data_IF_332835151935
#
_entry.id   IF_332835151935
#
_cell.length_a   1.000
_cell.length_b   1.000
_cell.length_c   1.000
_cell.angle_alpha   90.00
_cell.angle_beta   90.00
_cell.angle_gamma   90.00
#
_symmetry.space_group_name_H-M   'P 1'
#
loop_
_entity.id
_entity.type
_entity.pdbx_description
1 polymer ?
#
# COMPACT_ATOMS: atom_id res chain seq x y z
N UNK A 1 -8.84 68.83 33.12
CA UNK A 1 -8.63 69.78 32.09
C UNK A 1 -10.02 69.75 31.56
N UNK A 2 -11.29 70.35 31.98
CA UNK A 2 -12.05 70.82 31.51
C UNK A 2 -12.86 70.63 29.70
N UNK A 3 -14.12 70.87 29.39
CA UNK A 3 -14.82 70.66 29.85
C UNK A 3 -15.89 70.38 28.79
N UNK A 4 -17.46 69.81 29.51
CA UNK A 4 -18.28 70.05 28.72
C UNK A 4 -18.97 71.12 27.08
N UNK A 5 -19.86 70.49 26.74
CA UNK A 5 -21.07 71.15 26.89
C UNK A 5 -22.39 70.78 26.04
N UNK A 6 -23.78 70.61 26.64
CA UNK A 6 -25.27 70.29 26.46
C UNK A 6 -25.58 71.25 25.08
N UNK A 7 -26.33 70.89 24.26
CA UNK A 7 -28.06 71.00 24.18
C UNK A 7 -29.05 70.36 23.28
N UNK A 8 -29.14 70.15 23.94
CA UNK A 8 -31.40 69.87 23.92
C UNK A 8 -32.13 70.89 22.57
N UNK A 9 -32.39 70.91 21.84
CA UNK A 9 -33.59 71.31 21.27
C UNK A 9 -34.90 70.52 20.94
N UNK A 10 -35.77 70.44 21.53
CA UNK A 10 -36.82 69.62 21.28
C UNK A 10 -38.22 71.20 20.39
N UNK A 11 -37.99 70.18 19.40
CA UNK A 11 -39.42 71.24 18.54
C UNK A 11 -40.83 69.91 18.35
N UNK A 12 -41.86 70.05 18.82
CA UNK A 12 -43.21 69.22 18.13
C UNK A 12 -43.68 70.05 17.27
N UNK A 13 -43.96 69.48 15.97
CA UNK A 13 -45.57 69.44 15.32
C UNK A 13 -45.87 68.64 14.40
N UNK A 14 -46.78 67.78 14.84
CA UNK A 14 -48.30 67.58 14.14
C UNK A 14 -47.93 67.45 12.28
N UNK A 15 -48.68 66.89 11.90
CA UNK A 15 -49.28 66.30 10.37
C UNK A 15 -49.54 64.95 10.19
N UNK A 16 -51.18 64.81 10.30
CA UNK A 16 -51.71 63.53 9.68
C UNK A 16 -51.27 63.40 7.47
N UNK A 17 -50.66 62.65 7.38
CA UNK A 17 -51.17 62.87 6.10
C UNK A 17 -51.10 60.42 5.99
N UNK A 18 -52.48 60.25 5.35
CA UNK A 18 -52.76 59.05 5.41
C UNK A 18 -51.95 58.65 4.09
N UNK A 19 -50.98 57.70 3.59
CA UNK A 19 -50.47 57.00 2.91
C UNK A 19 -50.56 55.65 2.72
N UNK A 20 -51.31 54.81 2.04
CA UNK A 20 -51.20 53.73 1.34
C UNK A 20 -49.93 53.13 1.33
N UNK A 21 -50.05 51.77 2.23
CA UNK A 21 -48.95 50.77 2.22
C UNK A 21 -48.89 50.33 0.96
N UNK A 22 -48.80 49.72 -0.41
CA UNK A 22 -48.67 49.07 -1.57
C UNK A 22 -47.54 47.69 -0.80
N UNK A 23 -48.00 46.89 -0.37
CA UNK A 23 -46.97 45.98 0.42
C UNK A 23 -46.86 45.04 -0.83
N UNK A 24 -45.30 45.38 -1.92
CA UNK A 24 -44.90 44.96 -2.76
C UNK A 24 -43.88 43.43 -2.12
N UNK A 25 -44.71 42.21 -2.55
CA UNK A 25 -43.67 41.20 -2.30
C UNK A 25 -42.80 41.06 -3.06
N UNK A 26 -41.17 41.24 -2.10
CA UNK A 26 -40.27 41.05 -2.48
C UNK A 26 -40.49 39.37 -2.81
N UNK A 27 -40.35 38.29 -3.33
CA UNK A 27 -40.24 36.85 -3.74
C UNK A 27 -38.65 36.41 -3.85
N UNK A 28 -37.71 36.63 -3.14
CA UNK A 28 -36.46 35.78 -2.75
C UNK A 28 -36.37 34.41 -3.25
N UNK A 29 -36.26 34.38 -4.79
CA UNK A 29 -35.77 33.18 -5.04
C UNK A 29 -34.37 32.76 -4.81
N UNK A 30 -34.63 31.91 -3.35
CA UNK A 30 -33.62 30.86 -3.25
C UNK A 30 -32.93 30.24 -4.37
N UNK A 31 -31.74 29.84 -5.00
CA UNK A 31 -31.42 29.24 -5.94
C UNK A 31 -30.95 27.61 -5.11
N UNK A 32 -32.09 26.40 -5.78
CA UNK A 32 -31.64 25.36 -5.09
C UNK A 32 -30.39 24.80 -5.72
N UNK A 33 -29.00 24.73 -4.30
CA UNK A 33 -28.19 24.36 -4.90
C UNK A 33 -28.34 22.79 -5.59
N UNK A 34 -28.47 22.42 -6.47
CA UNK A 34 -28.45 20.76 -7.05
C UNK A 34 -27.09 19.92 -6.42
N UNK A 35 -27.08 19.70 -5.82
CA UNK A 35 -25.73 18.78 -4.82
C UNK A 35 -26.07 17.92 -6.02
N UNK A 36 -24.65 17.64 -6.71
CA UNK A 36 -24.24 17.12 -8.04
C UNK A 36 -23.66 15.73 -7.06
N UNK A 37 -24.67 14.61 -6.96
CA UNK A 37 -24.14 13.50 -6.58
C UNK A 37 -23.17 13.08 -7.27
N UNK A 38 -22.02 13.16 -7.08
CA UNK A 38 -20.77 12.87 -7.41
C UNK A 38 -20.94 11.00 -7.54
N UNK A 39 -21.29 10.20 -8.34
CA UNK A 39 -21.40 8.79 -8.45
C UNK A 39 -19.63 8.81 -8.21
N UNK A 40 -19.09 8.26 -6.86
CA UNK A 40 -18.30 7.67 -6.43
C UNK A 40 -17.61 6.35 -6.70
N UNK A 41 -17.46 6.00 -8.08
CA UNK A 41 -17.34 4.72 -8.11
C UNK A 41 -16.22 4.58 -7.54
N UNK A 42 -16.34 2.40 -7.07
CA UNK A 42 -15.34 1.84 -6.08
C UNK A 42 -13.91 1.99 -6.85
N UNK A 43 -13.31 2.39 -5.63
CA UNK A 43 -11.67 1.80 -6.08
C UNK A 43 -11.65 0.60 -6.59
N UNK A 44 -10.59 1.53 -8.68
CA UNK A 44 -9.91 -0.20 -8.90
C UNK A 44 -8.87 -0.68 -7.88
N UNK A 45 -8.44 -2.00 -8.30
CA UNK A 45 -7.50 -2.55 -8.28
C UNK A 45 -5.75 -1.73 -7.90
N UNK A 46 -5.78 -1.06 -8.95
CA UNK A 46 -4.75 -0.22 -9.08
C UNK A 46 -4.69 0.48 -7.69
N UNK A 47 -5.70 1.45 -7.82
CA UNK A 47 -5.76 2.24 -6.48
C UNK A 47 -5.56 1.47 -4.88
N UNK A 48 -6.24 0.43 -5.09
CA UNK A 48 -6.56 -0.33 -3.71
C UNK A 48 -4.45 -0.83 -3.04
N UNK A 49 -4.02 -1.22 -4.32
CA UNK A 49 -3.12 -1.89 -4.48
C UNK A 49 -1.80 -1.31 -3.15
N UNK A 50 -1.63 -1.97 -1.98
CA UNK A 50 -0.38 -1.55 -1.32
C UNK A 50 0.52 -1.91 -1.49
N UNK A 51 1.54 -1.41 -0.78
CA UNK A 51 2.79 -1.60 -0.89
C UNK A 51 3.29 -2.86 -1.18
N UNK A 52 2.96 -3.38 -0.38
CA UNK A 52 2.86 -5.21 0.18
C UNK A 52 2.47 -5.94 -1.25
N UNK A 53 1.12 -5.43 -1.54
CA UNK A 53 0.90 -5.60 -2.82
C UNK A 53 1.77 -5.68 -4.38
N UNK A 54 2.24 -4.76 -4.04
CA UNK A 54 3.06 -4.31 -5.26
C UNK A 54 4.70 -5.13 -5.60
N UNK A 55 5.06 -5.50 -4.19
CA UNK A 55 6.30 -5.92 -3.95
C UNK A 55 5.88 -7.41 -4.09
N UNK A 56 4.87 -8.27 -3.62
CA UNK A 56 4.22 -9.82 -3.92
C UNK A 56 3.66 -10.03 -5.19
N UNK A 57 3.34 -8.91 -6.24
CA UNK A 57 3.35 -9.06 -7.45
C UNK A 57 4.68 -8.93 -7.98
N UNK A 58 5.28 -7.98 -8.12
CA UNK A 58 6.84 -7.66 -8.66
C UNK A 58 7.67 -9.43 -8.76
N UNK A 59 7.64 -9.71 -6.94
CA UNK A 59 9.04 -10.74 -6.81
C UNK A 59 7.99 -12.16 -7.41
N UNK A 60 6.76 -12.39 -8.16
CA UNK A 60 5.77 -13.21 -8.49
C UNK A 60 6.32 -13.47 -10.20
N UNK A 61 6.79 -12.49 -10.67
CA UNK A 61 7.29 -11.38 -11.95
C UNK A 61 8.41 -11.34 -12.38
N UNK A 62 8.37 -12.41 -13.70
CA UNK A 62 9.81 -11.86 -14.64
C UNK A 62 9.55 -10.69 -15.26
N UNK A 63 8.57 -10.30 -15.57
CA UNK A 63 7.87 -9.34 -16.61
C UNK A 63 7.28 -8.22 -16.15
N UNK A 64 7.76 -6.95 -15.78
CA UNK A 64 6.56 -5.86 -15.61
C UNK A 64 6.58 -4.83 -16.68
N UNK A 65 5.44 -5.06 -17.48
CA UNK A 65 5.32 -4.25 -18.62
C UNK A 65 4.39 -3.36 -18.70
N UNK A 66 4.18 -2.40 -19.68
CA UNK A 66 3.21 -1.44 -19.91
C UNK A 66 2.65 -1.78 -20.97
N UNK A 67 1.30 -2.28 -21.42
CA UNK A 67 0.41 -2.13 -23.10
C UNK A 67 -0.69 -1.43 -23.33
N UNK A 68 -1.15 -1.87 -24.49
CA UNK A 68 -2.25 -0.65 -24.63
C UNK A 68 -3.43 -2.15 -25.40
N UNK A 69 -4.05 -2.38 -25.12
CA UNK A 69 -5.01 -3.17 -25.57
C UNK A 69 -5.79 -2.80 -26.73
N UNK A 70 -5.48 -3.89 -27.54
CA UNK A 70 -5.72 -3.38 -28.72
C UNK A 70 -7.02 -4.41 -29.28
N UNK A 71 -7.23 -5.81 -28.94
CA UNK A 71 -8.00 -6.78 -29.18
C UNK A 71 -8.62 -7.34 -28.16
N UNK A 72 -10.04 -7.95 -27.59
CA UNK A 72 -10.67 -8.39 -26.59
C UNK A 72 -11.32 -9.60 -27.11
N UNK A 73 -11.44 -11.06 -27.11
CA UNK A 73 -12.19 -11.88 -27.49
C UNK A 73 -12.45 -12.28 -25.86
N UNK A 74 -13.80 -12.81 -25.92
CA UNK A 74 -13.90 -13.37 -24.74
C UNK A 74 -13.69 -15.13 -24.90
N UNK A 75 -13.43 -15.62 -24.40
CA UNK A 75 -13.20 -17.24 -24.45
C UNK A 75 -14.26 -18.08 -23.68
N UNK A 76 -14.94 -19.25 -25.04
CA UNK A 76 -16.47 -19.85 -24.67
C UNK A 76 -16.15 -20.39 -23.56
N UNK A 77 -17.11 -20.46 -22.29
CA UNK A 77 -17.34 -21.39 -21.19
C UNK A 77 -16.53 -22.96 -21.10
N UNK A 78 -16.61 -23.53 -22.46
CA UNK A 78 -16.00 -25.11 -22.53
C UNK A 78 -14.29 -24.84 -22.50
N UNK A 79 -14.14 -23.18 -23.16
CA UNK A 79 -12.48 -23.18 -23.20
C UNK A 79 -12.12 -22.76 -21.67
N UNK A 80 -12.66 -22.48 -20.87
CA UNK A 80 -12.59 -21.88 -19.85
C UNK A 80 -12.90 -22.35 -18.53
N UNK A 81 -11.95 -23.44 -18.64
CA UNK A 81 -12.10 -24.32 -17.85
C UNK A 81 -11.50 -23.70 -15.69
N UNK A 82 -12.04 -23.80 -14.78
CA UNK A 82 -11.67 -23.19 -13.86
C UNK A 82 -12.35 -21.87 -13.32
N UNK A 83 -12.86 -20.89 -14.27
CA UNK A 83 -13.32 -19.60 -14.24
C UNK A 83 -14.98 -19.81 -13.14
N UNK A 84 -14.52 -18.38 -12.52
CA UNK A 84 -14.88 -18.56 -11.57
C UNK A 84 -16.21 -17.68 -12.09
N UNK A 85 -17.95 -17.99 -10.81
CA UNK A 85 -18.52 -17.24 -11.92
C UNK A 85 -19.25 -15.90 -11.46
N UNK A 86 -19.77 -15.03 -12.43
CA UNK A 86 -19.78 -13.72 -12.23
C UNK A 86 -18.46 -13.22 -13.38
N UNK A 87 -17.69 -14.28 -13.71
CA UNK A 87 -16.45 -13.61 -14.49
C UNK A 87 -16.45 -14.08 -15.64
N UNK A 88 -15.50 -13.16 -16.60
CA UNK A 88 -15.47 -13.85 -18.38
C UNK A 88 -13.76 -13.72 -18.28
N UNK A 89 -13.46 -15.18 -19.23
CA UNK A 89 -12.11 -14.90 -19.77
C UNK A 89 -12.13 -14.59 -20.94
N UNK A 90 -10.98 -13.20 -21.12
CA UNK A 90 -10.84 -12.63 -22.01
C UNK A 90 -8.77 -13.12 -22.30
N UNK A 91 -9.21 -13.47 -24.07
CA UNK A 91 -7.72 -13.25 -24.65
C UNK A 91 -7.57 -12.29 -25.15
N UNK A 92 -6.64 -11.49 -24.56
CA UNK A 92 -5.80 -10.47 -25.04
C UNK A 92 -5.10 -10.20 -26.52
N UNK A 93 -5.32 -9.28 -26.93
CA UNK A 93 -3.90 -8.61 -28.00
C UNK A 93 -3.73 -7.39 -27.94
N UNK A 94 -2.02 -6.29 -27.13
CA UNK A 94 -2.23 -5.69 -26.86
C UNK A 94 -1.15 -5.24 -27.39
N UNK A 95 -0.62 -4.26 -27.48
CA UNK A 95 0.82 -3.81 -27.94
C UNK A 95 1.36 -3.47 -27.19
N UNK A 96 2.86 -3.79 -27.20
CA UNK A 96 3.95 -3.33 -25.97
C UNK A 96 4.07 -1.65 -26.06
N UNK A 97 4.19 -1.15 -25.04
CA UNK A 97 4.55 0.38 -24.71
C UNK A 97 6.11 0.27 -24.42
N UNK A 98 6.49 -0.18 -23.13
CA UNK A 98 7.39 -0.66 -22.37
C UNK A 98 7.81 -1.46 -21.71
N UNK A 99 8.97 -2.60 -21.63
CA UNK A 99 9.22 -3.12 -20.96
C UNK A 99 9.65 -2.45 -19.58
N UNK A 100 9.15 -2.32 -18.42
CA UNK A 100 9.90 -1.36 -17.01
C UNK A 100 10.81 -2.31 -16.24
N UNK A 101 10.00 -3.77 -16.28
CA UNK A 101 11.11 -4.64 -15.50
C UNK A 101 10.80 -5.97 -16.62
N UNK A 102 12.48 -6.60 -16.61
CA UNK A 102 12.47 -7.92 -17.28
C UNK A 102 13.69 -7.68 -18.15
N UNK A 103 14.16 -9.23 -17.93
CA UNK A 103 15.50 -9.22 -19.21
C UNK A 103 15.55 -10.16 -20.74
N UNK A 104 13.65 -10.29 -20.72
CA UNK A 104 13.31 -10.87 -22.21
C UNK A 104 13.21 -9.78 -23.19
N UNK A 105 13.50 -10.05 -24.09
CA UNK A 105 13.17 -9.50 -25.11
C UNK A 105 11.99 -9.67 -25.89
N UNK A 106 10.60 -8.58 -25.68
CA UNK A 106 9.39 -8.57 -26.11
C UNK A 106 9.43 -8.32 -27.54
N UNK A 107 8.30 -8.87 -28.48
CA UNK A 107 7.56 -8.20 -29.45
C UNK A 107 6.82 -6.97 -28.56
N UNK A 108 6.83 -6.31 -30.18
CA UNK A 108 5.61 -5.20 -30.82
C UNK A 108 4.12 -5.61 -30.16
N UNK A 109 3.74 -7.09 -30.33
CA UNK A 109 2.28 -7.76 -29.94
C UNK A 109 2.60 -8.53 -28.92
N UNK A 110 1.73 -8.42 -27.62
CA UNK A 110 1.69 -9.71 -26.88
C UNK A 110 0.21 -10.15 -26.39
N UNK A 111 0.09 -11.51 -26.23
CA UNK A 111 -1.11 -12.07 -26.22
C UNK A 111 -1.63 -12.43 -24.38
N UNK A 112 -1.96 -12.45 -23.72
CA UNK A 112 -2.78 -13.42 -22.75
C UNK A 112 -3.97 -13.60 -22.69
N UNK A 113 -4.19 -14.15 -21.26
CA UNK A 113 -5.18 -14.34 -20.93
C UNK A 113 -5.78 -13.73 -19.51
N UNK A 114 -6.78 -12.99 -19.57
CA UNK A 114 -7.20 -12.93 -17.80
C UNK A 114 -8.77 -12.54 -17.58
N UNK A 115 -8.62 -12.83 -16.53
CA UNK A 115 -10.42 -13.53 -15.86
C UNK A 115 -10.40 -11.79 -15.73
N UNK A 116 -12.09 -11.43 -15.90
CA UNK A 116 -11.95 -9.83 -15.50
C UNK A 116 -13.74 -10.09 -15.37
N UNK A 117 -14.33 -9.05 -14.24
CA UNK A 117 -15.75 -9.82 -13.81
C UNK A 117 -16.62 -8.61 -14.93
N UNK A 118 -18.12 -9.67 -15.06
CA UNK A 118 -19.06 -9.45 -15.45
C UNK A 118 -19.74 -7.67 -15.13
N UNK A 119 -19.87 -7.14 -15.72
CA UNK A 119 -20.85 -6.11 -15.89
C UNK A 119 -22.28 -6.18 -15.28
N UNK A 120 -23.06 -5.45 -14.49
CA UNK A 120 -24.35 -5.65 -14.19
C UNK A 120 -25.53 -6.07 -15.45
N UNK A 121 -24.96 -5.96 -16.70
CA UNK A 121 -25.68 -6.91 -18.31
C UNK A 121 -24.89 -8.02 -18.14
N UNK A 122 -24.35 -8.40 -17.39
CA UNK A 122 -23.67 -9.72 -17.05
C UNK A 122 -22.60 -9.93 -18.55
N UNK A 123 -21.78 -9.01 -19.24
CA UNK A 123 -20.94 -8.84 -19.83
C UNK A 123 -19.54 -8.18 -19.30
N UNK A 124 -18.69 -8.34 -19.85
CA UNK A 124 -17.22 -7.74 -19.60
C UNK A 124 -17.29 -6.75 -20.42
N UNK A 125 -16.46 -5.73 -19.49
CA UNK A 125 -16.27 -4.40 -20.05
C UNK A 125 -15.19 -3.67 -20.95
N UNK A 126 -15.41 -3.10 -21.32
CA UNK A 126 -14.52 -2.74 -22.92
C UNK A 126 -13.27 -1.86 -22.70
N UNK A 127 -12.54 -3.27 -22.66
CA UNK A 127 -10.57 -2.91 -22.18
C UNK A 127 -9.84 -2.31 -23.49
N UNK A 128 -10.57 -2.43 -24.36
CA UNK A 128 -9.77 -1.38 -26.09
C UNK A 128 -9.34 -0.65 -26.12
N UNK A 129 -8.07 -0.33 -26.21
CA UNK A 129 -7.35 1.01 -26.26
C UNK A 129 -7.09 1.51 -25.14
N UNK A 130 -7.71 0.92 -23.68
CA UNK A 130 -7.24 0.91 -22.72
C UNK A 130 -5.49 0.56 -21.85
N UNK A 131 -4.90 1.51 -21.39
CA UNK A 131 -3.23 1.17 -21.29
C UNK A 131 -3.68 0.06 -19.79
N UNK A 132 -2.96 -0.46 -19.52
CA UNK A 132 -2.70 -1.48 -18.86
C UNK A 132 -1.28 -1.95 -17.70
N UNK A 133 -0.92 -1.75 -16.55
CA UNK A 133 0.25 -1.96 -16.14
C UNK A 133 0.41 -3.71 -15.75
N UNK A 134 1.26 -4.70 -16.68
CA UNK A 134 0.63 -6.25 -16.63
C UNK A 134 2.00 -6.82 -15.80
N UNK A 135 1.97 -7.98 -14.93
CA UNK A 135 2.86 -8.29 -13.83
C UNK A 135 2.62 -9.77 -14.56
N UNK A 136 3.91 -10.59 -14.96
CA UNK A 136 3.44 -11.65 -16.15
C UNK A 136 4.93 -12.53 -15.78
N UNK A 137 4.68 -13.60 -16.59
CA UNK A 137 5.89 -14.30 -16.65
C UNK A 137 5.82 -14.94 -18.48
N UNK A 138 6.87 -15.28 -19.18
CA UNK A 138 6.95 -15.44 -20.54
C UNK A 138 6.21 -16.81 -20.48
N UNK A 139 5.83 -17.11 -21.27
CA UNK A 139 5.14 -18.90 -21.61
C UNK A 139 6.15 -19.19 -22.60
N UNK A 140 7.06 -20.23 -22.27
CA UNK A 140 8.13 -20.82 -22.38
C UNK A 140 7.66 -21.77 -23.80
N UNK A 141 8.91 -21.64 -24.98
CA UNK A 141 7.93 -22.13 -25.78
C UNK A 141 7.23 -21.33 -27.13
N UNK A 142 6.45 -20.17 -26.51
CA UNK A 142 5.61 -20.16 -27.42
C UNK A 142 5.89 -18.04 -27.80
N UNK A 143 6.72 -17.60 -28.12
CA UNK A 143 7.43 -16.13 -28.22
C UNK A 143 5.69 -15.37 -28.18
N UNK A 144 5.54 -14.46 -27.58
CA UNK A 144 4.80 -13.17 -27.58
C UNK A 144 3.86 -13.44 -26.87
N UNK A 145 3.69 -14.31 -26.23
CA UNK A 145 2.63 -15.39 -25.43
C UNK A 145 3.30 -14.55 -23.97
N UNK A 146 2.20 -14.16 -22.83
CA UNK A 146 2.28 -13.48 -21.57
C UNK A 146 1.74 -14.72 -20.57
N UNK A 147 2.12 -14.94 -19.25
CA UNK A 147 0.88 -15.44 -18.63
C UNK A 147 0.84 -14.67 -17.16
N UNK A 148 -0.30 -14.05 -17.11
CA UNK A 148 -0.62 -13.04 -15.56
C UNK A 148 0.03 -13.51 -14.64
N UNK A 149 0.77 -12.71 -13.18
CA UNK A 149 0.83 -13.55 -11.96
C UNK A 149 -0.43 -13.31 -11.16
N UNK A 150 -1.05 -14.40 -11.24
CA UNK A 150 -2.15 -14.08 -10.32
C UNK A 150 -3.47 -13.40 -10.83
N UNK A 151 -4.27 -13.18 -9.96
CA UNK A 151 -5.89 -12.42 -10.06
C UNK A 151 -5.38 -10.98 -10.53
N UNK A 152 -4.92 -10.29 -10.00
CA UNK A 152 -4.78 -8.88 -10.24
C UNK A 152 -3.43 -8.92 -11.01
N UNK A 153 -2.57 -9.71 -11.79
CA UNK A 153 -1.92 -9.49 -12.64
C UNK A 153 -1.58 -8.59 -14.12
N UNK A 154 -2.95 -7.83 -14.06
CA UNK A 154 -3.27 -6.85 -14.60
C UNK A 154 -4.01 -5.78 -14.24
N UNK A 155 -3.51 -4.68 -14.27
CA UNK A 155 -3.61 -3.26 -13.48
C UNK A 155 -4.06 -1.88 -14.81
N UNK A 156 -4.90 -1.24 -14.36
CA UNK A 156 -5.33 -0.06 -14.84
C UNK A 156 -4.23 0.65 -15.02
N UNK A 157 -3.74 1.21 -15.74
CA UNK A 157 -1.87 2.05 -15.85
C UNK A 157 -2.43 3.61 -15.52
N UNK A 158 -1.63 3.78 -14.17
CA UNK A 158 -1.54 5.40 -14.40
C UNK A 158 0.25 5.92 -14.19
N UNK A 159 0.64 7.11 -14.13
CA UNK A 159 1.78 7.20 -14.46
C UNK A 159 2.17 7.33 -12.46
N UNK A 160 0.88 7.84 -11.53
CA UNK A 160 1.17 7.63 -10.05
C UNK A 160 1.29 6.07 -9.68
N UNK A 161 1.25 5.19 -10.18
CA UNK A 161 1.19 3.52 -10.00
C UNK A 161 2.77 2.87 -10.31
N UNK A 162 2.76 3.85 -11.99
CA UNK A 162 4.45 3.39 -12.51
C UNK A 162 5.46 4.27 -11.55
N UNK A 163 4.99 5.23 -10.64
CA UNK A 163 6.04 5.69 -9.97
C UNK A 163 6.23 5.06 -8.72
N UNK A 164 5.16 4.33 -8.63
CA UNK A 164 4.90 3.53 -7.40
C UNK A 164 5.90 2.38 -7.09
N UNK A 165 6.00 1.69 -8.10
CA UNK A 165 6.93 0.09 -8.94
C UNK A 165 7.69 0.44 -8.98
N UNK A 166 8.60 1.84 -9.96
CA UNK A 166 9.62 1.69 -9.75
C UNK A 166 10.65 1.35 -9.12
N UNK A 167 10.42 2.05 -7.87
CA UNK A 167 11.41 1.83 -6.87
C UNK A 167 11.62 0.87 -6.26
N UNK A 168 10.24 0.27 -6.41
CA UNK A 168 10.36 -1.30 -5.93
C UNK A 168 10.92 -2.38 -6.69
N UNK A 169 10.72 -2.33 -7.59
CA UNK A 169 11.72 -3.13 -8.47
C UNK A 169 12.94 -2.87 -8.51
N UNK A 170 13.73 -1.60 -8.82
CA UNK A 170 15.30 -0.96 -8.60
C UNK A 170 15.52 -1.95 -7.15
N UNK A 171 14.65 -1.61 -5.87
CA UNK A 171 15.10 -2.67 -4.71
C UNK A 171 15.21 -3.77 -4.84
N UNK A 172 14.28 -4.56 -6.01
CA UNK A 172 14.72 -5.93 -5.92
C UNK A 172 15.56 -6.54 -7.04
N UNK A 173 16.33 -5.68 -8.04
CA UNK A 173 17.13 -6.26 -8.62
C UNK A 173 18.30 -5.67 -7.73
N UNK A 174 18.71 -5.00 -6.85
CA UNK A 174 19.74 -4.25 -6.13
C UNK A 174 21.28 -5.71 -5.96
N UNK A 175 21.65 -5.08 -5.34
CA UNK A 175 22.78 -5.90 -4.82
C UNK A 175 22.83 -6.02 -3.44
N UNK A 176 22.19 -5.08 -3.22
CA UNK A 176 21.90 -4.90 -1.71
C UNK A 176 20.75 -5.21 -1.46
N UNK A 177 19.87 -5.95 -1.71
CA UNK A 177 18.35 -6.25 -1.35
C UNK A 177 18.09 -7.08 -0.42
N UNK A 178 17.27 -6.79 0.27
CA UNK A 178 17.52 -6.99 2.01
C UNK A 178 17.24 -8.92 1.92
N UNK A 179 17.49 -9.77 2.61
CA UNK A 179 16.98 -10.88 2.75
C UNK A 179 15.86 -11.41 2.88
N UNK A 180 15.70 -12.86 2.18
CA UNK A 180 14.03 -13.01 3.04
C UNK A 180 13.99 -13.47 3.72
N UNK A 181 13.29 -12.81 5.18
CA UNK A 181 13.04 -13.44 6.41
C UNK A 181 12.28 -14.42 6.74
N UNK A 182 12.70 -15.49 7.08
CA UNK A 182 11.83 -16.89 7.17
C UNK A 182 11.06 -16.96 8.60
N UNK A 183 12.10 -16.57 9.78
CA UNK A 183 11.72 -17.02 10.83
C UNK A 183 12.22 -16.00 12.00
N UNK A 184 12.16 -16.46 13.41
CA UNK A 184 13.09 -15.98 14.37
C UNK A 184 13.82 -17.23 14.73
N UNK A 185 15.29 -17.04 15.35
CA UNK A 185 16.24 -18.05 15.30
C UNK A 185 16.36 -17.96 17.04
N UNK A 186 16.61 -16.73 17.43
CA UNK A 186 17.25 -16.74 18.79
C UNK A 186 16.60 -15.18 19.24
N UNK A 187 16.15 -15.01 20.87
CA UNK A 187 16.25 -13.67 20.94
C UNK A 187 16.40 -13.58 22.59
N UNK A 188 17.04 -12.62 22.82
CA UNK A 188 18.09 -12.49 24.21
C UNK A 188 18.12 -11.55 24.80
N UNK A 189 17.33 -10.81 25.77
CA UNK A 189 17.13 -9.96 26.83
C UNK A 189 18.34 -9.73 27.86
N UNK A 190 19.06 -8.40 27.56
CA UNK A 190 20.12 -8.35 29.09
C UNK A 190 19.83 -7.42 29.47
N UNK A 191 19.98 -7.43 31.06
CA UNK A 191 19.87 -6.10 31.87
C UNK A 191 21.13 -5.32 31.73
N UNK A 192 21.13 -4.16 31.85
CA UNK A 192 22.10 -3.28 32.30
C UNK A 192 22.34 -3.52 33.70
N UNK A 193 23.28 -2.25 33.85
CA UNK A 193 24.00 -1.89 35.41
C UNK A 193 22.97 -0.84 36.23
N UNK A 194 21.96 0.01 35.08
CA UNK A 194 21.46 0.84 35.92
C UNK A 194 19.34 0.34 35.76
N UNK A 195 19.00 0.41 36.79
CA UNK A 195 17.70 0.55 37.00
C UNK A 195 17.00 1.11 35.60
N UNK A 196 16.02 0.28 34.36
CA UNK A 196 15.95 0.83 33.23
C UNK A 196 16.23 0.58 32.21
N UNK A 197 17.73 -0.29 32.67
CA UNK A 197 18.43 0.14 31.31
C UNK A 197 18.59 -1.64 30.68
N UNK A 198 18.30 -1.85 29.59
CA UNK A 198 18.23 -3.35 28.89
C UNK A 198 18.75 -2.87 27.69
N UNK A 199 19.35 -4.28 27.18
CA UNK A 199 19.68 -4.37 25.64
C UNK A 199 18.92 -5.67 25.12
N UNK A 200 18.34 -6.34 23.99
CA UNK A 200 17.34 -7.12 23.58
C UNK A 200 17.88 -7.06 22.13
N UNK A 201 18.70 -8.67 21.49
CA UNK A 201 19.00 -9.05 20.38
C UNK A 201 18.32 -9.75 20.10
N UNK A 202 17.27 -9.91 19.06
CA UNK A 202 16.73 -11.30 17.93
C UNK A 202 17.32 -11.25 16.81
N UNK A 203 17.54 -12.87 16.73
CA UNK A 203 17.88 -12.86 15.74
C UNK A 203 16.91 -13.48 14.61
N UNK A 204 17.27 -13.13 13.65
CA UNK A 204 16.37 -13.44 12.38
C UNK A 204 17.22 -14.56 11.98
N UNK A 205 15.82 -15.63 11.27
CA UNK A 205 16.26 -16.66 10.18
C UNK A 205 16.19 -16.13 8.61
N UNK A 206 16.80 -16.35 7.65
CA UNK A 206 16.58 -16.00 6.54
C UNK A 206 17.04 -16.89 5.51
N UNK A 207 16.43 -17.66 4.72
CA UNK A 207 16.31 -17.93 3.30
C UNK A 207 17.48 -18.41 2.92
N UNK A 208 18.80 -17.35 2.38
CA UNK A 208 19.77 -17.54 2.30
C UNK A 208 21.27 -17.62 3.46
N UNK A 209 20.68 -17.46 4.44
CA UNK A 209 21.20 -17.86 5.52
C UNK A 209 21.86 -16.65 6.41
N UNK A 210 22.18 -15.47 5.40
CA UNK A 210 22.61 -13.81 5.64
C UNK A 210 21.98 -13.91 6.86
N UNK A 211 23.03 -13.64 7.85
CA UNK A 211 22.72 -12.85 9.53
C UNK A 211 21.67 -11.49 9.19
N UNK A 212 21.17 -11.14 9.87
CA UNK A 212 19.97 -10.39 10.28
C UNK A 212 19.78 -10.20 12.02
N UNK A 213 19.73 -9.19 12.07
CA UNK A 213 19.91 -9.11 13.64
C UNK A 213 19.02 -7.89 14.49
N UNK A 214 17.74 -7.78 15.19
CA UNK A 214 17.23 -6.45 15.46
C UNK A 214 17.57 -6.34 16.71
N UNK A 215 17.79 -5.01 17.34
CA UNK A 215 18.92 -4.51 18.55
C UNK A 215 17.02 -3.33 19.24
N UNK A 216 17.03 -3.67 20.56
CA UNK A 216 16.19 -3.01 21.11
C UNK A 216 16.90 -2.63 22.48
N UNK A 217 17.27 -1.07 22.43
CA UNK A 217 17.79 -0.70 23.79
C UNK A 217 16.67 0.25 24.36
N UNK A 218 16.70 0.17 25.80
CA UNK A 218 15.98 0.92 26.87
C UNK A 218 17.18 1.68 27.67
N UNK A 219 17.21 2.89 27.92
CA UNK A 219 17.53 3.59 28.70
C UNK A 219 16.86 4.39 29.48
N UNK A 220 17.37 4.77 30.86
CA UNK A 220 16.52 5.22 31.86
C UNK A 220 16.08 6.38 31.13
N UNK A 221 14.55 6.68 31.94
CA UNK A 221 13.75 7.77 31.60
C UNK A 221 13.87 8.12 29.69
N UNK A 222 14.83 7.14 29.06
CA UNK A 222 14.46 7.59 27.29
C UNK A 222 13.29 6.70 26.50
N UNK A 223 12.26 6.61 26.26
CA UNK A 223 11.69 5.89 25.07
C UNK A 223 13.09 4.88 24.57
N UNK A 224 12.22 3.69 24.25
CA UNK A 224 13.22 2.90 23.88
C UNK A 224 13.20 2.84 21.80
N UNK A 225 14.55 2.46 21.86
CA UNK A 225 15.01 3.05 20.24
C UNK A 225 15.23 1.55 19.73
N UNK A 226 15.11 0.82 18.50
CA UNK A 226 15.38 -0.19 17.83
C UNK A 226 15.63 0.13 16.45
N UNK A 227 17.22 -0.99 16.21
CA UNK A 227 17.25 -0.56 14.85
C UNK A 227 17.43 -2.46 14.21
N UNK A 228 17.83 -2.39 12.67
CA UNK A 228 18.46 -3.45 12.06
C UNK A 228 19.36 -3.83 11.49
N UNK A 229 20.16 -4.58 11.82
CA UNK A 229 21.55 -4.93 11.23
C UNK A 229 21.66 -6.04 10.62
N UNK A 230 21.89 -5.47 9.02
CA UNK A 230 21.71 -6.50 7.80
C UNK A 230 23.03 -6.87 7.17
N UNK A 231 23.83 -7.65 8.27
CA UNK A 231 25.00 -8.06 7.59
C UNK A 231 25.68 -8.86 9.29
N UNK A 232 26.82 -9.16 9.48
CA UNK A 232 27.36 -9.94 10.26
C UNK A 232 27.66 -8.94 11.64
N UNK A 233 27.99 -7.66 11.14
CA UNK A 233 28.12 -6.75 12.13
C UNK A 233 27.27 -5.51 12.87
N UNK A 234 27.24 -6.00 14.38
CA UNK A 234 25.77 -5.45 14.85
C UNK A 234 25.83 -4.18 14.99
N UNK A 235 25.12 -3.55 14.44
CA UNK A 235 25.47 -1.94 14.67
C UNK A 235 24.47 -0.92 15.63
N UNK A 236 25.30 -0.73 16.59
CA UNK A 236 24.80 -0.15 17.15
C UNK A 236 23.66 1.30 16.95
N UNK A 237 24.26 1.80 16.11
CA UNK A 237 23.71 2.87 15.54
C UNK A 237 22.54 2.50 14.10
N UNK A 238 22.20 1.00 13.93
CA UNK A 238 21.52 0.56 13.11
C UNK A 238 20.01 1.01 13.77
N UNK A 239 19.23 1.52 12.42
CA UNK A 239 18.00 2.40 12.80
C UNK A 239 16.71 1.47 12.08
N UNK A 240 15.35 1.55 12.70
CA UNK A 240 14.52 0.93 12.12
C UNK A 240 14.57 1.55 10.63
N UNK A 241 13.57 0.75 9.69
CA UNK A 241 13.42 0.93 8.38
C UNK A 241 11.95 2.07 8.17
N UNK A 242 12.38 2.28 7.62
CA UNK A 242 11.11 3.29 6.94
C UNK A 242 9.94 2.46 6.46
N UNK A 243 9.06 2.56 6.27
CA UNK A 243 8.03 2.03 6.24
C UNK A 243 7.93 2.27 4.31
N UNK A 244 6.88 1.58 3.59
CA UNK A 244 6.93 1.14 2.55
C UNK A 244 8.25 0.92 1.44
N UNK A 245 9.45 0.41 2.17
CA UNK A 245 10.54 0.02 1.77
C UNK A 245 10.76 -0.95 1.80
N UNK A 246 11.50 -1.99 0.94
CA UNK A 246 11.56 -3.46 0.86
C UNK A 246 12.34 -4.20 2.42
N UNK A 247 13.14 -3.33 2.55
CA UNK A 247 13.56 -3.45 4.12
C UNK A 247 12.68 -3.55 5.34
N UNK A 248 11.50 -3.08 4.90
CA UNK A 248 10.18 -2.67 6.15
C UNK A 248 9.22 -4.02 5.83
N UNK A 249 8.93 -4.32 4.53
CA UNK A 249 8.47 -5.43 3.72
C UNK A 249 8.81 -6.85 4.38
N UNK A 250 10.66 -6.68 4.12
CA UNK A 250 10.97 -8.04 4.49
C UNK A 250 10.56 -8.07 6.46
N UNK A 251 10.42 -7.43 7.15
CA UNK A 251 10.57 -7.35 8.56
C UNK A 251 8.58 -7.34 8.90
N UNK A 252 8.03 -6.41 8.27
CA UNK A 252 6.61 -6.10 8.60
C UNK A 252 5.25 -7.25 7.87
N UNK A 253 5.75 -8.00 6.67
CA UNK A 253 5.01 -9.02 6.04
C UNK A 253 5.74 -10.38 6.84
N UNK A 254 6.97 -10.96 7.05
CA UNK A 254 6.91 -11.95 7.56
C UNK A 254 7.16 -12.52 9.15
N UNK A 255 7.89 -11.21 9.69
CA UNK A 255 8.11 -11.41 11.25
C UNK A 255 6.56 -12.35 11.78
N UNK A 256 6.32 -12.89 12.67
CA UNK A 256 5.45 -13.56 13.38
C UNK A 256 4.78 -12.57 14.48
N UNK A 257 3.58 -12.80 14.32
CA UNK A 257 2.97 -11.66 15.63
C UNK A 257 3.40 -11.85 16.86
N UNK A 258 4.09 -12.96 17.24
CA UNK A 258 4.51 -13.10 18.58
C UNK A 258 6.00 -13.21 18.70
N UNK A 259 6.92 -13.19 19.59
CA UNK A 259 8.25 -13.80 19.81
C UNK A 259 7.74 -15.64 20.06
N UNK A 260 8.49 -15.95 18.97
CA UNK A 260 7.88 -17.94 19.81
C UNK A 260 8.91 -17.91 20.75
N UNK A 261 8.45 -18.96 21.81
CA UNK A 261 8.63 -19.36 22.97
C UNK A 261 10.05 -20.01 23.21
N UNK A 262 10.60 -21.21 21.93
CA UNK A 262 11.15 -21.56 21.73
C UNK A 262 12.58 -20.28 20.98
N UNK A 263 12.15 -19.17 20.65
CA UNK A 263 13.21 -19.04 20.23
C UNK A 263 13.84 -17.86 21.26
N UNK A 264 13.20 -18.09 22.72
CA UNK A 264 13.18 -16.94 23.49
C UNK A 264 14.80 -17.73 24.62
N UNK A 265 15.62 -17.29 24.54
CA UNK A 265 16.85 -17.89 25.22
C UNK A 265 17.28 -17.41 26.60
N UNK A 266 16.90 -16.51 27.15
CA UNK A 266 16.46 -16.19 28.32
C UNK A 266 16.07 -16.93 29.32
N UNK A 267 16.82 -17.32 30.68
CA UNK A 267 16.36 -18.22 31.15
C UNK A 267 15.83 -17.42 32.57
N UNK A 268 16.30 -16.53 32.88
CA UNK A 268 14.99 -15.61 33.66
C UNK A 268 13.89 -15.17 33.65
N UNK A 269 12.84 -14.97 34.34
CA UNK A 269 11.49 -15.42 33.97
C UNK A 269 11.35 -13.51 33.61
N UNK A 270 12.20 -12.81 33.99
CA UNK A 270 12.37 -11.08 33.77
C UNK A 270 12.78 -11.09 32.46
N UNK A 271 13.77 -11.53 32.04
CA UNK A 271 14.56 -11.46 30.78
C UNK A 271 13.78 -12.02 29.85
N UNK A 272 13.02 -13.18 30.33
CA UNK A 272 11.79 -13.55 28.98
C UNK A 272 10.82 -12.33 28.55
N UNK A 273 10.28 -12.01 29.70
CA UNK A 273 9.41 -11.21 29.55
C UNK A 273 9.49 -10.03 28.96
N UNK A 274 11.23 -9.35 29.37
CA UNK A 274 11.71 -8.41 28.52
C UNK A 274 11.89 -8.52 27.03
N UNK A 275 12.36 -9.62 26.67
CA UNK A 275 12.67 -9.79 25.03
C UNK A 275 10.70 -9.68 24.38
N UNK A 276 10.01 -10.39 25.14
CA UNK A 276 8.40 -10.36 24.62
C UNK A 276 8.36 -9.49 24.65
N UNK A 277 8.24 -8.12 25.26
CA UNK A 277 7.73 -6.99 25.01
C UNK A 277 8.66 -5.90 24.59
N UNK A 278 9.78 -6.35 24.49
CA UNK A 278 10.50 -5.30 23.27
C UNK A 278 10.10 -5.98 21.94
N UNK A 279 9.82 -7.37 21.37
CA UNK A 279 9.52 -7.84 20.24
C UNK A 279 8.50 -7.22 20.20
N UNK A 280 7.58 -7.44 20.87
CA UNK A 280 6.61 -6.72 20.66
C UNK A 280 6.06 -5.08 20.14
N UNK A 281 7.05 -4.77 21.03
CA UNK A 281 7.37 -2.90 20.29
C UNK A 281 7.74 -2.80 18.87
N UNK A 282 8.54 -3.51 18.89
CA UNK A 282 9.21 -3.78 17.50
C UNK A 282 8.09 -4.10 16.21
N UNK A 283 7.06 -4.94 16.55
CA UNK A 283 6.12 -5.53 15.44
C UNK A 283 5.15 -4.17 15.63
N UNK A 284 4.90 -3.87 16.78
CA UNK A 284 4.17 -2.30 16.96
C UNK A 284 4.22 -1.04 16.11
N UNK A 285 5.78 -0.72 16.10
CA UNK A 285 6.52 0.39 15.12
C UNK A 285 6.75 -0.14 14.00
N UNK A 286 6.68 -1.31 13.37
CA UNK A 286 6.90 -1.60 12.07
C UNK A 286 5.33 -1.56 11.32
N UNK A 287 4.37 -1.61 11.84
CA UNK A 287 2.72 -1.94 11.89
C UNK A 287 2.14 -2.82 11.14
N UNK A 288 0.85 -2.54 10.65
CA UNK A 288 0.58 -4.04 10.25
C UNK A 288 0.93 -3.52 8.68
N UNK A 289 1.13 -4.89 7.88
CA UNK A 289 1.50 -5.16 6.62
C UNK A 289 0.01 -5.78 5.78
N UNK A 290 -0.26 -4.53 5.39
CA UNK A 290 -1.99 -4.79 4.58
C UNK A 290 -2.02 -4.98 3.14
N UNK A 291 -2.90 -5.92 3.04
CA UNK A 291 -2.69 -6.61 1.67
C UNK A 291 -4.05 -6.68 0.83
N UNK A 292 -4.30 -5.80 0.11
CA UNK A 292 -5.54 -5.29 -0.09
C UNK A 292 -6.22 -6.31 -1.89
N UNK A 293 -5.45 -6.55 -2.85
CA UNK A 293 -5.74 -7.22 -3.66
C UNK A 293 -4.77 -8.45 -4.20
N UNK A 294 -3.41 -8.72 -3.24
CA UNK A 294 -3.19 -10.12 -2.75
C UNK A 294 -3.13 -10.61 -1.81
N UNK A 295 -2.80 -11.96 -1.70
CA UNK A 295 -3.10 -13.04 -0.53
C UNK A 295 -1.77 -12.88 0.31
N UNK A 296 -1.86 -13.38 1.63
CA UNK A 296 -0.72 -13.60 2.41
C UNK A 296 -0.05 -14.59 1.89
N UNK A 297 1.31 -14.62 1.71
CA UNK A 297 2.17 -15.62 1.69
C UNK A 297 2.65 -16.81 2.68
#
# INVERSE_FOLDING_TARGET
MMACVNANLTIKLSGLIRVLAAALGLAVFAPSAIAQETDILPPTPAELATYADLVDMAERSDLVIRVQIRRQIVVEAERAPGLAPGFARLYIEARTQALISGNTTLGESLVYLVDVPLNERGKPDKLKDKVMLLFANPVQGRPGSIQLTGKHGQLDYSPELEARIRPILTALVSREQPPIITGIRDALAVRGTLAGESETQIFLETKDRSPVSITVLRRPGLNPVWGVSWGEIIDASARAPSARTLRWYRLACFLPARLPSSANLAREPDARRLAEADYAFVIQQLGPCAREITEAK
#
